data_IF_022488272369
#
_entry.id   IF_022488272369
#
_cell.length_a   1.000
_cell.length_b   1.000
_cell.length_c   1.000
_cell.angle_alpha   90.00
_cell.angle_beta   90.00
_cell.angle_gamma   90.00
#
_symmetry.space_group_name_H-M   'P 1'
#
loop_
_entity.id
_entity.type
_entity.pdbx_description
1 polymer ?
#
# COMPACT_ATOMS: atom_id res chain seq x y z
N UNK A 1 6.49 -2.84 5.30
CA UNK A 1 5.28 -1.50 5.16
C UNK A 1 5.50 -0.77 6.85
N UNK A 2 6.02 -1.47 7.51
CA UNK A 2 6.47 -0.81 8.88
C UNK A 2 7.24 0.65 9.10
N UNK A 3 5.89 1.59 8.79
CA UNK A 3 6.43 2.72 9.19
C UNK A 3 6.25 3.75 7.98
N UNK A 4 6.42 3.46 6.35
CA UNK A 4 5.66 4.15 5.85
C UNK A 4 4.14 4.73 5.93
N UNK A 5 3.34 3.61 6.23
CA UNK A 5 1.99 4.10 6.70
C UNK A 5 1.79 5.23 8.02
N UNK A 6 3.03 5.55 8.49
CA UNK A 6 2.85 6.33 9.14
C UNK A 6 3.74 8.21 8.42
N UNK A 7 4.21 7.87 7.31
CA UNK A 7 4.63 9.21 6.52
C UNK A 7 3.09 9.54 4.99
N UNK A 8 2.73 8.57 4.69
CA UNK A 8 2.12 9.01 3.55
C UNK A 8 0.63 7.70 3.88
N UNK A 9 -0.23 8.78 3.92
CA UNK A 9 -1.56 7.94 3.60
C UNK A 9 -1.74 7.20 2.53
N UNK A 10 -2.41 5.93 2.30
CA UNK A 10 -2.32 4.83 1.27
C UNK A 10 -0.96 4.76 0.76
N UNK A 11 -0.53 3.62 1.10
CA UNK A 11 1.07 2.74 0.41
C UNK A 11 0.38 1.40 -0.20
N UNK A 12 0.27 1.60 -1.18
CA UNK A 12 -0.03 0.73 -2.29
C UNK A 12 1.31 0.29 -2.80
N UNK A 13 1.00 -1.41 -2.58
CA UNK A 13 2.58 -2.80 -2.81
C UNK A 13 1.45 -2.89 -4.23
N UNK A 14 2.71 -2.36 -5.39
CA UNK A 14 2.92 -3.04 -6.20
C UNK A 14 2.85 -4.44 -6.71
N UNK A 15 4.30 -5.00 -5.69
CA UNK A 15 5.17 -6.21 -5.17
C UNK A 15 5.96 -5.98 -4.48
N UNK A 16 6.66 -7.14 -4.01
CA UNK A 16 7.61 -7.09 -2.90
C UNK A 16 8.89 -6.18 -3.33
N UNK A 17 9.06 -5.46 -2.33
CA UNK A 17 10.01 -4.26 -2.92
C UNK A 17 9.65 -3.22 -3.53
N UNK A 18 8.34 -2.83 -4.11
CA UNK A 18 8.04 -1.65 -4.42
C UNK A 18 6.47 -1.23 -4.19
N UNK A 19 6.58 -0.26 -3.38
CA UNK A 19 5.24 0.44 -2.76
C UNK A 19 5.07 1.76 -3.41
N UNK A 20 4.00 2.37 -4.16
CA UNK A 20 3.51 3.56 -4.64
C UNK A 20 2.95 4.45 -3.22
N UNK A 21 2.99 5.45 -3.64
CA UNK A 21 1.82 6.57 -2.55
C UNK A 21 1.89 7.75 -3.30
N UNK A 22 0.45 8.40 -2.92
CA UNK A 22 0.43 9.89 -3.53
C UNK A 22 1.01 10.72 -2.82
N UNK A 23 2.51 11.21 -3.74
CA UNK A 23 2.70 12.12 -3.22
C UNK A 23 2.45 13.48 -3.05
N UNK A 24 1.47 14.39 -3.73
CA UNK A 24 0.63 15.79 -3.57
C UNK A 24 -0.01 14.98 -2.12
N UNK A 25 -0.70 14.54 -1.74
CA UNK A 25 -0.74 14.49 -0.15
C UNK A 25 0.11 14.07 0.86
N UNK A 26 1.31 13.56 0.00
CA UNK A 26 2.04 13.39 1.50
C UNK A 26 2.97 14.76 1.91
N UNK A 27 3.10 15.74 0.16
CA UNK A 27 3.77 16.84 0.66
C UNK A 27 2.88 18.01 1.41
N UNK A 28 1.50 17.59 1.37
CA UNK A 28 0.60 18.50 2.02
C UNK A 28 0.85 18.23 3.14
N UNK A 29 1.27 17.72 3.81
CA UNK A 29 1.53 17.18 5.42
C UNK A 29 2.90 17.92 5.68
N UNK A 30 3.77 17.10 4.96
CA UNK A 30 5.46 17.77 5.03
C UNK A 30 6.02 18.91 4.55
N UNK A 31 5.22 19.36 3.66
CA UNK A 31 5.88 20.39 3.21
C UNK A 31 6.26 20.46 1.47
N UNK A 32 6.78 19.56 1.51
CA UNK A 32 7.01 19.19 -0.44
C UNK A 32 7.12 17.78 -0.09
N UNK A 33 7.12 17.28 -1.72
CA UNK A 33 7.10 16.33 -2.28
C UNK A 33 8.52 15.29 -2.22
N UNK A 34 9.73 16.22 -2.10
CA UNK A 34 10.62 15.74 -1.49
C UNK A 34 11.11 15.43 -0.44
N UNK A 35 10.89 16.05 0.77
CA UNK A 35 10.95 15.92 1.77
C UNK A 35 9.89 14.62 2.31
N UNK A 36 8.82 14.39 1.92
CA UNK A 36 7.89 13.44 1.81
C UNK A 36 8.59 11.91 1.39
N UNK A 37 9.24 12.19 0.10
CA UNK A 37 10.34 11.15 -0.19
C UNK A 37 11.38 10.68 0.59
N UNK A 38 12.43 11.52 0.94
CA UNK A 38 12.95 11.74 1.91
C UNK A 38 13.14 10.47 3.31
N UNK A 39 11.91 10.86 3.81
CA UNK A 39 11.12 10.56 4.74
C UNK A 39 10.54 9.13 4.77
N UNK A 40 10.00 8.51 3.54
CA UNK A 40 9.80 7.16 2.87
C UNK A 40 11.38 6.51 3.15
N UNK A 41 12.46 7.33 2.57
CA UNK A 41 13.58 6.02 3.01
C UNK A 41 13.63 6.22 3.51
N UNK A 42 14.41 7.06 4.94
CA UNK A 42 14.74 7.15 6.02
C UNK A 42 14.11 5.72 6.82
N UNK A 43 12.53 5.85 6.73
CA UNK A 43 11.89 4.91 7.10
C UNK A 43 11.92 3.57 6.80
N UNK A 44 12.61 3.33 5.17
CA UNK A 44 12.87 1.68 5.12
C UNK A 44 14.37 1.98 5.33
N UNK A 45 15.16 2.33 5.60
CA UNK A 45 16.54 2.48 5.97
C UNK A 45 16.43 1.97 7.86
N UNK A 46 15.91 2.52 8.51
CA UNK A 46 15.45 2.51 9.57
C UNK A 46 14.91 0.92 9.80
N UNK A 47 14.26 0.52 8.80
CA UNK A 47 13.72 -1.21 9.10
C UNK A 47 14.79 -1.80 8.22
N UNK A 48 16.21 -1.37 8.09
CA UNK A 48 17.45 -2.22 7.46
C UNK A 48 16.70 -2.35 5.75
N UNK A 49 16.21 -1.37 5.20
CA UNK A 49 16.06 -2.17 3.66
C UNK A 49 16.39 -0.85 3.06
N UNK A 50 17.87 -1.04 2.21
CA UNK A 50 18.51 -0.23 1.26
C UNK A 50 16.75 0.39 0.32
N UNK A 51 16.50 1.76 -0.39
CA UNK A 51 16.00 1.98 -1.54
C UNK A 51 15.78 3.31 -1.75
N UNK A 52 15.21 3.41 -2.91
CA UNK A 52 15.06 4.90 -3.57
C UNK A 52 13.93 5.07 -4.08
N UNK A 53 14.04 6.54 -4.16
CA UNK A 53 12.40 7.09 -4.45
C UNK A 53 12.15 7.72 -6.12
N UNK A 54 11.53 7.67 -6.50
CA UNK A 54 10.87 8.26 -8.01
C UNK A 54 9.74 9.32 -7.86
N UNK A 55 9.52 10.23 -8.32
CA UNK A 55 8.32 11.54 -8.27
C UNK A 55 8.45 11.36 -9.26
N UNK A 56 6.59 11.74 -10.06
CA UNK A 56 6.26 11.80 -11.32
C UNK A 56 4.72 12.22 -10.93
N UNK A 57 4.04 12.93 -12.08
CA UNK A 57 2.25 12.94 -12.29
C UNK A 57 1.57 11.56 -12.91
N UNK A 58 2.60 11.01 -13.64
CA UNK A 58 1.77 9.26 -13.62
C UNK A 58 3.03 8.05 -13.53
N UNK A 59 1.67 7.44 -13.04
CA UNK A 59 2.34 6.37 -12.32
C UNK A 59 3.50 5.45 -12.70
N UNK A 60 3.53 5.02 -14.16
CA UNK A 60 4.20 4.46 -14.93
C UNK A 60 5.65 5.64 -15.15
N UNK A 61 5.44 6.92 -14.99
CA UNK A 61 6.60 7.63 -15.29
C UNK A 61 7.27 7.96 -13.66
N UNK A 62 6.40 7.32 -12.58
CA UNK A 62 7.34 7.33 -11.20
C UNK A 62 8.08 6.33 -10.64
N UNK A 63 7.16 5.45 -12.05
CA UNK A 63 8.29 3.86 -11.15
C UNK A 63 9.57 4.01 -11.72
N UNK A 64 9.34 3.97 -13.31
CA UNK A 64 10.57 4.59 -14.08
C UNK A 64 11.65 5.65 -13.24
N UNK A 65 10.63 6.77 -13.20
CA UNK A 65 12.16 7.62 -12.31
C UNK A 65 12.70 6.92 -10.72
N UNK A 66 11.67 6.04 -10.13
CA UNK A 66 12.85 5.49 -9.07
C UNK A 66 13.42 4.69 -9.69
N UNK A 67 13.33 4.15 -10.68
CA UNK A 67 14.61 3.32 -10.91
C UNK A 67 15.80 4.01 -11.78
N UNK A 68 15.86 5.09 -11.70
CA UNK A 68 17.14 5.82 -11.97
C UNK A 68 17.20 7.33 -11.04
N UNK A 69 16.29 7.15 -9.64
CA UNK A 69 16.03 7.79 -8.76
C UNK A 69 16.50 9.72 -8.74
N UNK A 70 15.15 9.54 -9.64
CA UNK A 70 14.26 10.94 -10.48
C UNK A 70 13.13 11.41 -9.69
N UNK A 71 13.83 12.81 -9.89
CA UNK A 71 12.33 14.19 -9.84
C UNK A 71 11.48 14.06 -11.31
N UNK A 72 10.26 13.94 -11.57
CA UNK A 72 9.98 14.68 -13.05
C UNK A 72 8.57 15.83 -12.29
N UNK A 73 9.63 17.19 -12.52
CA UNK A 73 8.38 18.04 -11.98
C UNK A 73 6.70 18.31 -12.65
N UNK A 74 6.02 18.46 -12.16
CA UNK A 74 4.66 17.93 -12.50
C UNK A 74 4.34 19.34 -13.98
N UNK A 75 3.27 18.87 -14.70
CA UNK A 75 3.29 19.52 -15.93
C UNK A 75 2.96 18.97 -17.36
N UNK A 76 2.59 19.30 -18.01
CA UNK A 76 2.10 18.76 -18.88
C UNK A 76 3.44 18.56 -19.89
N UNK A 77 3.45 17.36 -20.16
CA UNK A 77 4.55 16.86 -21.42
C UNK A 77 6.20 16.89 -20.78
N UNK A 78 5.91 16.80 -19.33
CA UNK A 78 7.00 16.90 -18.39
C UNK A 78 7.63 15.31 -18.20
N UNK A 79 6.62 14.73 -18.12
CA UNK A 79 6.52 13.07 -17.95
C UNK A 79 7.07 12.84 -19.33
N UNK A 80 6.50 12.85 -20.54
CA UNK A 80 7.41 12.66 -22.32
C UNK A 80 8.59 12.70 -22.14
N UNK A 81 9.15 14.38 -21.62
CA UNK A 81 10.40 14.66 -21.81
C UNK A 81 11.34 14.22 -20.66
N UNK A 82 10.88 13.70 -19.93
CA UNK A 82 11.95 12.70 -19.07
C UNK A 82 12.18 11.44 -19.44
N UNK A 83 11.28 10.82 -20.25
CA UNK A 83 10.77 9.74 -20.39
C UNK A 83 12.16 9.29 -21.39
N UNK A 84 11.50 10.26 -22.97
CA UNK A 84 12.37 10.23 -24.47
C UNK A 84 14.03 9.53 -24.28
N UNK A 85 14.86 10.58 -23.59
CA UNK A 85 16.12 9.83 -23.91
C UNK A 85 16.72 8.48 -23.02
N UNK A 86 15.41 7.47 -22.25
CA UNK A 86 15.72 6.69 -21.58
C UNK A 86 15.65 5.72 -22.32
N UNK A 87 16.66 4.31 -21.92
CA UNK A 87 16.41 3.38 -22.88
C UNK A 87 15.20 2.61 -22.39
N UNK A 88 14.59 2.05 -23.83
CA UNK A 88 13.81 0.89 -23.91
C UNK A 88 13.75 -0.13 -23.05
N UNK A 89 14.81 -0.27 -22.87
CA UNK A 89 14.82 -1.95 -21.59
C UNK A 89 14.42 -1.65 -20.44
N UNK A 90 14.24 -0.59 -20.13
CA UNK A 90 13.84 0.27 -18.99
C UNK A 90 12.03 -0.54 -18.40
N UNK A 91 11.33 -0.76 -19.92
CA UNK A 91 10.14 -1.16 -19.94
C UNK A 91 9.96 -3.04 -19.57
N UNK A 92 11.00 -3.56 -19.51
CA UNK A 92 11.14 -5.09 -19.38
C UNK A 92 11.77 -5.03 -17.90
N UNK A 93 12.84 -4.10 -17.32
CA UNK A 93 13.34 -4.01 -16.13
C UNK A 93 12.45 -3.98 -14.93
N UNK A 94 11.13 -3.45 -14.91
CA UNK A 94 10.43 -3.25 -14.21
C UNK A 94 8.83 -3.79 -14.51
N UNK A 95 8.87 -5.18 -13.61
CA UNK A 95 7.53 -6.05 -13.87
C UNK A 95 6.29 -5.22 -13.95
N UNK A 96 5.91 -4.61 -12.70
CA UNK A 96 4.66 -3.61 -12.36
C UNK A 96 4.19 -2.53 -13.75
N UNK A 97 4.91 -2.21 -14.50
CA UNK A 97 5.02 -1.56 -15.96
C UNK A 97 3.90 -2.25 -16.62
N UNK A 98 3.87 -3.89 -16.33
CA UNK A 98 3.31 -4.77 -17.09
C UNK A 98 3.37 -5.03 -18.80
N UNK A 99 5.05 -4.69 -18.97
CA UNK A 99 5.36 -4.76 -20.26
C UNK A 99 5.92 -6.19 -20.44
N UNK A 100 5.83 -7.20 -22.04
CA UNK A 100 5.97 -7.61 -22.23
C UNK A 100 7.53 -7.73 -22.67
N UNK A 101 8.45 -8.74 -21.93
CA UNK A 101 9.88 -8.54 -22.28
C UNK A 101 9.93 -9.35 -24.16
N UNK A 102 9.65 -9.98 -24.61
CA UNK A 102 9.75 -10.27 -25.68
C UNK A 102 9.12 -9.19 -26.83
N UNK A 103 8.17 -8.39 -26.52
CA UNK A 103 7.94 -7.07 -27.16
C UNK A 103 8.78 -6.44 -27.66
N UNK A 104 9.70 -5.99 -26.35
CA UNK A 104 10.49 -4.89 -25.93
C UNK A 104 11.90 -5.31 -26.99
N UNK A 105 12.66 -6.59 -26.30
CA UNK A 105 13.27 -7.12 -27.34
C UNK A 105 13.03 -7.01 -28.78
N UNK A 106 12.03 -7.27 -28.99
CA UNK A 106 11.33 -7.13 -30.78
C UNK A 106 11.53 -5.26 -31.03
N UNK A 107 11.40 -4.47 -30.18
CA UNK A 107 11.70 -3.08 -30.92
C UNK A 107 12.93 -2.81 -30.69
N UNK A 108 13.75 -3.48 -29.80
CA UNK A 108 15.58 -3.45 -30.30
C UNK A 108 16.03 -4.16 -31.25
N UNK A 109 15.64 -5.06 -31.40
CA UNK A 109 16.34 -5.73 -32.95
C UNK A 109 15.87 -4.59 -33.93
N UNK A 110 14.66 -4.06 -33.84
CA UNK A 110 14.03 -2.86 -35.50
C UNK A 110 15.07 -1.77 -35.29
N UNK A 111 16.32 -1.77 -34.27
CA UNK A 111 17.04 -0.37 -33.86
C UNK A 111 16.28 0.69 -33.11
N UNK A 112 15.01 0.56 -32.53
CA UNK A 112 14.39 0.93 -31.35
C UNK A 112 15.26 1.09 -29.90
N UNK A 113 15.82 2.04 -29.37
CA UNK A 113 16.99 2.17 -28.29
C UNK A 113 16.76 2.74 -27.09
N UNK A 114 15.74 3.81 -27.51
CA UNK A 114 14.94 4.69 -26.33
C UNK A 114 13.44 4.81 -26.40
N UNK A 115 12.82 5.10 -25.18
CA UNK A 115 11.38 5.33 -25.13
C UNK A 115 10.90 6.68 -26.22
N UNK A 116 11.93 7.53 -26.30
CA UNK A 116 11.35 8.63 -26.97
C UNK A 116 11.73 8.05 -28.85
N UNK A 117 11.86 7.59 -29.11
CA UNK A 117 12.38 6.53 -30.57
C UNK A 117 10.99 5.53 -30.50
N UNK A 118 10.55 5.08 -29.50
CA UNK A 118 9.47 4.61 -29.37
C UNK A 118 8.02 5.48 -29.50
N UNK A 119 7.89 6.67 -28.98
CA UNK A 119 7.00 7.50 -28.89
C UNK A 119 6.75 8.27 -30.54
N UNK A 120 7.82 8.33 -31.34
CA UNK A 120 8.07 8.77 -32.61
C UNK A 120 7.27 7.77 -33.17
N UNK A 121 7.58 6.63 -33.06
CA UNK A 121 6.48 6.06 -33.81
C UNK A 121 5.03 5.73 -34.07
N UNK A 122 4.14 5.94 -35.31
CA UNK A 122 2.71 5.85 -35.30
C UNK A 122 2.41 4.99 -35.00
N UNK A 123 0.95 5.51 -33.75
CA UNK A 123 0.44 4.29 -33.19
C UNK A 123 0.19 3.35 -33.98
N UNK A 124 -0.61 3.51 -34.76
CA UNK A 124 -1.23 2.32 -35.42
C UNK A 124 -0.75 1.37 -36.03
N UNK A 125 0.98 1.83 -36.39
CA UNK A 125 1.64 0.62 -36.88
C UNK A 125 2.35 0.01 -35.44
N UNK A 126 2.22 0.44 -34.56
CA UNK A 126 2.77 -0.11 -33.26
C UNK A 126 1.67 -1.26 -33.13
N UNK A 127 0.32 -0.94 -32.95
CA UNK A 127 -0.97 -1.39 -32.57
C UNK A 127 -1.05 -2.67 -33.75
N UNK A 128 -0.50 -2.58 -34.76
CA UNK A 128 -1.10 -3.48 -35.73
C UNK A 128 -0.27 -4.24 -35.70
N UNK A 129 1.22 -4.57 -35.34
CA UNK A 129 2.29 -5.32 -35.39
C UNK A 129 2.22 -6.10 -33.78
N UNK A 130 2.12 -5.32 -33.07
CA UNK A 130 2.38 -5.85 -31.23
C UNK A 130 1.48 -5.97 -30.74
N UNK A 131 0.39 -5.21 -30.86
CA UNK A 131 -0.98 -5.73 -30.59
C UNK A 131 -1.18 -4.74 -29.28
N UNK A 132 -1.44 -5.74 -27.95
CA UNK A 132 -1.95 -4.61 -26.70
C UNK A 132 -0.78 -4.67 -26.09
N UNK A 133 0.26 -5.09 -26.62
CA UNK A 133 1.59 -5.77 -25.73
C UNK A 133 2.73 -4.11 -26.10
N UNK A 134 2.39 -4.00 -27.73
CA UNK A 134 3.04 -2.79 -28.13
C UNK A 134 2.15 -1.43 -27.78
N UNK A 135 0.55 -1.31 -27.76
CA UNK A 135 0.04 -0.19 -27.15
C UNK A 135 0.34 0.21 -25.91
N UNK A 136 0.77 -1.00 -24.88
CA UNK A 136 1.09 -0.82 -23.44
C UNK A 136 2.63 0.01 -23.45
N UNK A 137 3.15 -0.89 -24.23
CA UNK A 137 4.88 0.16 -24.63
C UNK A 137 4.94 1.62 -24.77
N UNK A 138 4.07 1.76 -25.67
CA UNK A 138 3.82 3.02 -26.65
C UNK A 138 3.35 4.60 -25.64
N UNK A 139 2.15 3.55 -25.31
CA UNK A 139 1.29 4.62 -23.93
C UNK A 139 2.51 4.84 -22.57
N UNK A 140 3.02 4.02 -21.94
CA UNK A 140 4.67 4.51 -21.14
C UNK A 140 5.24 5.80 -21.86
N UNK A 141 5.77 5.49 -22.83
CA UNK A 141 6.60 5.91 -23.76
C UNK A 141 6.27 7.70 -24.10
N UNK A 142 5.10 7.79 -23.65
CA UNK A 142 4.13 9.08 -24.13
C UNK A 142 3.29 9.54 -22.89
N UNK A 143 3.74 9.10 -21.64
CA UNK A 143 3.40 8.98 -20.21
C UNK A 143 2.20 9.50 -20.16
N UNK A 144 1.01 8.37 -20.94
CA UNK A 144 -0.24 8.69 -20.85
C UNK A 144 -0.66 8.06 -19.56
N UNK A 145 -1.50 8.90 -18.87
CA UNK A 145 -2.35 8.77 -17.34
C UNK A 145 -2.64 7.07 -17.97
N UNK A 146 -2.45 5.94 -16.58
CA UNK A 146 -2.72 4.95 -16.60
C UNK A 146 -3.84 4.63 -15.90
N UNK A 147 -3.75 4.08 -14.30
CA UNK A 147 -4.30 4.17 -13.59
C UNK A 147 -3.95 5.02 -12.03
N UNK A 148 -4.95 5.62 -11.42
CA UNK A 148 -5.08 6.07 -10.15
C UNK A 148 -4.55 5.13 -9.42
N UNK A 149 -3.62 5.57 -8.31
CA UNK A 149 -2.92 4.78 -7.06
C UNK A 149 -4.39 4.22 -6.36
N UNK A 150 -4.54 2.84 -6.08
CA UNK A 150 -5.91 2.23 -5.35
C UNK A 150 -6.00 3.21 -4.06
N UNK A 151 -6.87 3.55 -3.58
CA UNK A 151 -6.62 4.00 -2.60
C UNK A 151 -6.45 2.75 -1.46
N UNK A 152 -6.19 2.98 0.09
CA UNK A 152 -5.75 1.95 0.72
C UNK A 152 -7.46 1.66 1.45
N UNK A 153 -7.64 0.11 1.22
CA UNK A 153 -8.89 -0.59 1.76
C UNK A 153 -9.51 0.64 2.83
N UNK A 154 -10.47 1.33 2.86
CA UNK A 154 -10.90 1.84 4.17
C UNK A 154 -10.78 1.19 5.10
N UNK A 155 -10.07 1.64 6.34
CA UNK A 155 -9.62 1.47 7.55
C UNK A 155 -11.37 0.65 8.45
N UNK A 156 -12.16 0.99 7.88
CA UNK A 156 -13.53 1.41 8.63
C UNK A 156 -14.05 -0.12 7.75
N UNK A 157 -13.47 -0.79 6.31
CA UNK A 157 -14.17 -1.85 5.70
C UNK A 157 -13.61 -3.22 6.76
N UNK A 158 -12.24 -3.15 7.27
CA UNK A 158 -11.92 -4.17 7.93
C UNK A 158 -11.97 -4.26 9.56
N UNK A 159 -12.62 -2.84 9.70
CA UNK A 159 -13.63 -2.84 11.42
C UNK A 159 -14.40 -4.16 11.76
N UNK A 160 -14.58 -4.86 12.31
CA UNK A 160 -15.92 -5.45 12.96
C UNK A 160 -15.64 -5.14 14.51
N UNK A 161 -17.23 -4.41 14.54
CA UNK A 161 -18.27 -3.90 15.78
C UNK A 161 -19.26 -4.52 15.89
N UNK A 162 -19.32 -4.64 17.72
CA UNK A 162 -20.78 -5.43 18.08
C UNK A 162 -21.08 -4.69 19.16
N UNK A 163 -22.12 -4.25 19.23
CA UNK A 163 -23.19 -3.63 20.74
C UNK A 163 -23.75 -4.16 21.11
N UNK A 164 -23.57 -4.72 22.26
CA UNK A 164 -24.27 -5.78 22.47
C UNK A 164 -25.82 -5.14 23.59
N UNK A 165 -26.81 -5.34 23.35
CA UNK A 165 -28.01 -4.85 24.20
C UNK A 165 -27.56 -4.86 25.57
N UNK A 166 -27.08 -5.61 26.56
CA UNK A 166 -26.43 -5.81 27.86
C UNK A 166 -25.02 -5.57 28.15
N UNK A 167 -24.16 -5.00 28.96
CA UNK A 167 -22.73 -4.67 29.33
C UNK A 167 -22.45 -6.50 29.53
N UNK A 168 -21.42 -6.72 28.53
CA UNK A 168 -20.75 -7.87 28.68
C UNK A 168 -19.60 -7.76 29.88
N UNK A 169 -20.35 -8.78 31.13
CA UNK A 169 -19.55 -9.02 32.53
C UNK A 169 -18.96 -10.37 32.91
N UNK A 170 -19.57 -10.98 31.47
CA UNK A 170 -19.08 -13.12 32.24
C UNK A 170 -18.16 -13.34 31.17
N UNK A 171 -16.95 -13.97 31.29
CA UNK A 171 -15.86 -14.28 30.15
C UNK A 171 -16.24 -15.36 29.17
N UNK A 172 -17.06 -15.86 29.67
CA UNK A 172 -17.64 -16.86 28.77
C UNK A 172 -18.09 -16.55 27.38
N UNK A 173 -19.06 -15.02 28.21
CA UNK A 173 -19.84 -13.97 27.02
C UNK A 173 -18.83 -13.71 25.80
N UNK A 174 -18.13 -13.21 26.45
CA UNK A 174 -16.73 -12.57 25.73
C UNK A 174 -15.98 -13.22 25.04
N UNK A 175 -15.53 -14.46 25.23
CA UNK A 175 -15.15 -15.48 24.54
C UNK A 175 -15.80 -15.89 23.29
N UNK A 176 -16.93 -16.17 23.38
CA UNK A 176 -17.99 -16.44 22.83
C UNK A 176 -18.11 -15.06 21.55
N UNK A 177 -18.33 -13.75 22.24
CA UNK A 177 -18.46 -12.69 20.87
C UNK A 177 -16.83 -12.30 20.17
N UNK A 178 -15.61 -12.88 21.35
CA UNK A 178 -14.56 -13.07 20.74
C UNK A 178 -13.88 -13.75 19.27
N UNK A 179 -14.61 -15.16 19.10
CA UNK A 179 -14.65 -15.76 18.24
C UNK A 179 -15.47 -15.59 16.97
N UNK A 180 -16.73 -14.73 17.04
CA UNK A 180 -17.79 -13.91 16.03
C UNK A 180 -16.95 -12.79 15.62
N UNK A 181 -16.42 -12.06 16.22
CA UNK A 181 -15.19 -10.92 15.78
C UNK A 181 -14.67 -11.48 14.78
N UNK A 182 -13.40 -12.50 15.15
CA UNK A 182 -12.86 -12.74 14.58
C UNK A 182 -12.99 -13.35 13.22
N UNK A 183 -14.26 -14.42 12.81
CA UNK A 183 -14.74 -14.56 12.15
C UNK A 183 -15.30 -13.79 10.89
N UNK A 184 -15.83 -13.01 11.68
CA UNK A 184 -16.42 -11.81 10.26
C UNK A 184 -14.96 -11.12 10.11
N UNK A 185 -14.05 -10.34 11.15
CA UNK A 185 -12.85 -9.69 10.62
C UNK A 185 -12.06 -10.57 9.47
N UNK A 186 -12.01 -12.27 9.50
CA UNK A 186 -11.29 -12.73 8.13
C UNK A 186 -11.86 -12.93 7.15
N UNK A 187 -12.93 -12.85 7.22
CA UNK A 187 -14.07 -13.01 6.51
C UNK A 187 -13.98 -11.63 5.06
N UNK A 188 -14.09 -10.96 6.25
CA UNK A 188 -13.60 -9.05 5.24
C UNK A 188 -12.05 -9.12 4.65
N UNK A 189 -11.26 -9.71 5.66
CA UNK A 189 -9.82 -9.60 5.28
C UNK A 189 -9.76 -10.57 4.16
N UNK A 190 -10.28 -11.77 4.02
CA UNK A 190 -10.39 -12.41 3.01
C UNK A 190 -11.10 -11.88 1.69
N UNK A 191 -11.67 -11.61 1.77
CA UNK A 191 -12.81 -10.47 0.34
C UNK A 191 -11.39 -9.65 -0.36
N UNK A 192 -11.14 -8.86 0.95
CA UNK A 192 -9.92 -7.54 0.51
C UNK A 192 -8.65 -8.35 0.13
N UNK A 193 -8.54 -10.18 0.27
CA UNK A 193 -7.03 -10.07 -0.34
C UNK A 193 -5.82 -9.89 0.43
N UNK A 194 -5.93 -9.38 1.82
CA UNK A 194 -5.36 -9.06 2.46
C UNK A 194 -5.07 -9.89 4.18
N UNK A 195 -4.31 -10.02 4.81
CA UNK A 195 -3.62 -10.31 5.92
C UNK A 195 -3.70 -9.57 7.64
N UNK A 196 -3.55 -10.13 8.69
CA UNK A 196 -3.48 -9.48 9.68
C UNK A 196 -2.34 -9.26 10.58
N UNK A 197 -1.73 -8.33 10.60
CA UNK A 197 -0.43 -8.16 10.39
C UNK A 197 -0.50 -6.92 12.02
N UNK A 198 -1.40 -6.32 11.92
CA UNK A 198 -1.45 -5.06 13.34
C UNK A 198 -3.34 -4.96 13.73
N UNK A 199 -3.37 -6.16 14.55
CA UNK A 199 -4.54 -5.90 15.39
C UNK A 199 -5.16 -4.61 16.63
N UNK A 200 -5.96 -3.97 16.72
CA UNK A 200 -6.62 -3.38 17.48
C UNK A 200 -7.69 -3.68 17.95
N UNK A 201 -8.01 -3.55 19.35
CA UNK A 201 -9.50 -4.27 20.03
C UNK A 201 -9.62 -3.09 20.74
N UNK A 202 -11.00 -2.26 20.62
CA UNK A 202 -11.57 -1.50 21.49
C UNK A 202 -12.22 -2.01 22.16
N UNK A 203 -12.79 -1.52 23.24
CA UNK A 203 -13.98 -1.57 23.85
C UNK A 203 -14.48 -0.90 24.70
N UNK A 204 -15.79 0.07 24.71
CA UNK A 204 -16.44 0.76 25.54
C UNK A 204 -17.10 0.08 26.33
N UNK A 205 -16.66 0.92 27.83
CA UNK A 205 -17.06 0.52 29.15
C UNK A 205 -18.82 1.20 29.72
N UNK A 206 -18.99 0.80 30.48
CA UNK A 206 -20.32 1.01 30.85
C UNK A 206 -20.46 2.61 31.60
N UNK A 207 -19.60 2.81 31.88
CA UNK A 207 -19.59 3.95 32.28
C UNK A 207 -19.41 4.92 31.39
N UNK A 208 -18.91 4.74 30.32
CA UNK A 208 -18.53 5.49 28.80
C UNK A 208 -17.25 5.53 28.32
N UNK A 209 -16.29 5.22 29.66
CA UNK A 209 -14.95 5.18 29.24
C UNK A 209 -14.68 4.23 28.17
N UNK A 210 -12.93 4.55 27.02
CA UNK A 210 -12.89 3.47 25.86
C UNK A 210 -11.65 3.10 26.47
N UNK A 211 -11.65 1.72 26.08
CA UNK A 211 -10.44 1.52 26.10
C UNK A 211 -9.83 0.22 25.53
N UNK A 212 -8.06 0.19 24.51
CA UNK A 212 -8.01 -0.02 23.39
C UNK A 212 -6.52 -0.84 23.87
N UNK A 213 -6.45 -1.57 23.13
CA UNK A 213 -5.01 -2.50 23.06
C UNK A 213 -4.84 -2.36 21.22
N UNK A 214 -3.34 -2.30 20.92
CA UNK A 214 -3.01 -2.63 19.84
C UNK A 214 -2.05 -3.71 19.95
N UNK A 215 -2.03 -4.70 19.02
CA UNK A 215 -0.84 -5.88 18.51
C UNK A 215 -0.13 -5.68 17.38
N UNK A 216 1.49 -5.36 17.12
CA UNK A 216 1.81 -6.14 15.49
C UNK A 216 2.59 -7.20 15.79
N UNK A 217 2.56 -8.09 14.59
CA UNK A 217 2.86 -9.18 14.88
C UNK A 217 3.51 -9.27 13.51
N UNK A 218 5.14 -10.46 13.39
CA UNK A 218 5.98 -10.46 12.30
C UNK A 218 5.41 -11.18 11.27
N UNK A 219 4.51 -12.78 11.94
CA UNK A 219 3.54 -13.49 11.36
C UNK A 219 2.38 -13.34 10.90
N UNK A 220 1.13 -13.27 9.99
CA UNK A 220 0.12 -12.81 9.78
C UNK A 220 -0.76 -13.98 10.67
N UNK A 221 -1.50 -13.33 11.45
CA UNK A 221 -2.88 -13.53 12.28
C UNK A 221 -3.69 -14.23 11.74
N UNK A 222 -3.82 -15.31 12.31
CA UNK A 222 -5.02 -16.60 11.55
C UNK A 222 -6.23 -15.90 13.07
N UNK A 223 -7.49 -16.50 12.25
CA UNK A 223 -8.84 -16.10 12.95
C UNK A 223 -8.70 -17.17 14.62
N UNK A 224 -7.90 -17.88 14.71
CA UNK A 224 -8.17 -18.45 15.65
C UNK A 224 -7.31 -17.44 16.39
N UNK A 225 -5.86 -17.40 16.07
CA UNK A 225 -5.27 -16.46 17.25
C UNK A 225 -5.48 -15.42 17.27
N UNK A 226 -6.26 -14.73 16.25
CA UNK A 226 -7.01 -13.30 16.21
C UNK A 226 -7.99 -13.20 17.66
N UNK A 227 -9.28 -14.26 17.43
CA UNK A 227 -10.16 -15.11 18.57
C UNK A 227 -9.40 -15.32 19.93
N UNK A 228 -8.11 -15.70 20.24
CA UNK A 228 -7.51 -15.67 21.46
C UNK A 228 -6.82 -14.22 21.75
N UNK A 229 -6.52 -13.39 21.09
CA UNK A 229 -6.32 -12.19 21.46
C UNK A 229 -7.08 -11.40 22.32
N UNK A 230 -8.58 -11.65 21.18
CA UNK A 230 -9.90 -10.53 21.68
C UNK A 230 -10.37 -11.33 23.08
N UNK A 231 -10.30 -12.25 23.27
CA UNK A 231 -10.48 -12.94 24.51
C UNK A 231 -10.01 -12.66 25.95
N UNK A 232 -8.26 -12.63 25.29
CA UNK A 232 -7.45 -12.57 26.66
C UNK A 232 -7.42 -11.13 27.30
N UNK A 233 -7.79 -10.31 25.84
CA UNK A 233 -7.55 -8.74 26.59
C UNK A 233 -8.83 -8.60 27.02
N UNK A 234 -10.41 -8.99 26.45
CA UNK A 234 -11.37 -9.00 27.48
C UNK A 234 -11.51 -9.46 28.58
N UNK A 235 -10.90 -10.49 28.53
CA UNK A 235 -10.70 -11.30 30.40
C UNK A 235 -9.88 -10.26 31.18
N UNK A 236 -8.84 -9.82 30.84
CA UNK A 236 -7.95 -9.21 31.15
C UNK A 236 -8.79 -7.66 31.74
N UNK A 237 -9.49 -7.24 30.84
CA UNK A 237 -9.96 -5.97 31.20
C UNK A 237 -11.26 -6.47 32.19
N UNK A 238 -11.95 -7.40 32.35
CA UNK A 238 -13.10 -7.51 32.78
C UNK A 238 -12.38 -7.73 34.37
N UNK A 239 -11.39 -8.52 34.87
CA UNK A 239 -10.41 -9.16 35.80
C UNK A 239 -10.08 -7.73 36.86
N UNK A 240 -9.51 -7.19 35.91
CA UNK A 240 -9.03 -5.74 36.39
C UNK A 240 -9.87 -5.00 37.07
N UNK A 241 -11.23 -4.76 36.71
CA UNK A 241 -12.17 -4.32 37.15
C UNK A 241 -12.86 -5.01 38.50
N UNK A 242 -12.90 -6.06 38.46
CA UNK A 242 -12.97 -6.86 39.71
C UNK A 242 -12.07 -6.76 40.86
N UNK A 243 -11.03 -6.25 40.77
CA UNK A 243 -10.29 -6.34 41.69
C UNK A 243 -10.15 -4.67 42.21
N UNK A 244 -10.14 -4.19 41.58
CA UNK A 244 -10.12 -2.05 41.94
C UNK A 244 -8.73 -1.72 41.83
N UNK A 245 -7.79 -2.28 40.88
CA UNK A 245 -6.54 -1.70 40.29
C UNK A 245 -6.51 -1.09 39.62
N UNK A 246 -5.83 0.16 39.68
CA UNK A 246 -5.21 1.29 38.63
C UNK A 246 -4.72 1.08 37.55
N UNK A 247 -4.89 0.86 36.32
CA UNK A 247 -4.03 0.17 35.32
C UNK A 247 -3.17 1.25 34.62
N UNK A 248 -2.90 2.53 34.76
CA UNK A 248 -2.37 4.06 34.20
C UNK A 248 -1.33 3.86 34.15
N UNK A 249 -0.37 2.66 34.01
CA UNK A 249 0.95 2.59 34.05
C UNK A 249 1.55 1.26 33.86
N UNK A 250 1.56 1.08 32.34
CA UNK A 250 2.68 0.58 31.83
C UNK A 250 2.51 0.15 30.14
#
# INVERSE_FOLDING_TARGET
>A
LAGLDQIAAGVEVLRPGLAVVDAGAAARYHGSEHTAAQLLIDASASAGIDSCAGIAGELFTALIAARVGAVVPPGMGKGQAFLRPLSITLLSAEEALGCDPETVASFQQLGIRTLGELADLPYKKVVTRFGEAGQRCHDIAHAHPSRSIAPPLPTDDLRVMHEPDDPITRVDVAAFLARQLATALHARLARAGVVCHLLTVRATMANGDTVERTWRTRDALTEHATADRVRWQLDGWLTTRRTGGDWAST
#
